data_IF_325727166699
#
_entry.id   IF_325727166699
#
_cell.length_a   1.000
_cell.length_b   1.000
_cell.length_c   1.000
_cell.angle_alpha   90.00
_cell.angle_beta   90.00
_cell.angle_gamma   90.00
#
_symmetry.space_group_name_H-M   'P 1'
#
loop_
_entity.id
_entity.type
_entity.pdbx_description
1 polymer ?
#
# COMPACT_ATOMS: atom_id res chain seq x y z
N UNK A 1 6.20 -24.45 -9.98
CA UNK A 1 5.39 -22.86 -9.70
C UNK A 1 5.46 -23.44 -8.30
N UNK A 2 5.91 -22.06 -7.67
CA UNK A 2 5.68 -21.85 -6.22
C UNK A 2 4.77 -21.27 -5.32
N UNK A 3 4.54 -21.23 -4.47
CA UNK A 3 3.76 -20.34 -3.66
C UNK A 3 4.50 -19.46 -3.27
N UNK A 4 4.42 -17.77 -2.84
CA UNK A 4 4.95 -16.52 -2.54
C UNK A 4 4.06 -16.38 -1.85
N UNK A 5 4.89 -16.44 -0.29
CA UNK A 5 3.79 -15.25 0.62
C UNK A 5 4.53 -14.07 0.63
N UNK A 6 3.42 -13.28 0.68
CA UNK A 6 3.65 -11.55 1.26
C UNK A 6 3.27 -10.74 2.31
N UNK A 7 3.62 -9.65 2.70
CA UNK A 7 2.85 -8.74 3.47
C UNK A 7 2.94 -7.64 2.94
N UNK A 8 2.30 -6.15 2.98
CA UNK A 8 1.78 -5.13 2.54
C UNK A 8 2.50 -4.47 3.93
N UNK A 9 3.12 -3.36 3.87
CA UNK A 9 3.61 -2.28 4.83
C UNK A 9 3.56 -1.33 4.63
N UNK A 10 2.81 -0.05 5.43
CA UNK A 10 3.04 1.10 4.97
C UNK A 10 4.72 1.83 5.26
N UNK A 11 5.31 2.85 5.69
CA UNK A 11 6.24 3.77 6.26
C UNK A 11 6.74 3.44 7.95
N UNK A 12 5.56 3.38 8.29
CA UNK A 12 5.51 3.21 9.54
C UNK A 12 5.92 1.87 10.66
N UNK A 13 6.20 0.64 9.35
CA UNK A 13 6.12 -0.84 9.74
C UNK A 13 4.86 -1.09 10.29
N UNK A 14 3.42 -0.35 10.07
CA UNK A 14 2.22 -0.91 9.97
C UNK A 14 2.07 -2.16 9.03
N UNK A 15 1.39 -3.16 9.00
CA UNK A 15 0.29 -3.73 8.29
C UNK A 15 -1.10 -3.38 7.91
N UNK A 16 -0.51 -3.71 6.32
CA UNK A 16 -1.44 -3.17 5.81
C UNK A 16 -3.15 -3.95 5.59
N UNK A 17 -2.57 -5.18 5.51
CA UNK A 17 -3.47 -6.20 5.62
C UNK A 17 -2.68 -7.41 5.99
N UNK A 18 -4.03 -8.48 6.17
CA UNK A 18 -2.94 -10.10 6.44
C UNK A 18 -2.21 -10.44 5.11
N UNK A 19 -1.77 -11.04 5.50
CA UNK A 19 -0.72 -11.96 4.78
C UNK A 19 -1.02 -12.63 3.10
N UNK A 20 -0.96 -12.33 2.25
CA UNK A 20 -1.08 -13.19 1.30
C UNK A 20 -0.19 -13.94 0.64
N UNK A 21 -0.59 -14.32 -0.66
CA UNK A 21 0.33 -15.40 -1.38
C UNK A 21 -0.33 -15.17 -2.92
N UNK A 22 0.56 -15.61 -3.82
CA UNK A 22 1.01 -15.65 -5.43
C UNK A 22 1.33 -17.26 -5.42
N UNK A 23 0.79 -17.93 -6.80
CA UNK A 23 1.75 -18.36 -7.46
C UNK A 23 2.29 -17.85 -8.53
N UNK A 24 3.88 -18.37 -8.65
CA UNK A 24 4.70 -18.31 -9.53
C UNK A 24 5.83 -19.11 -10.09
N UNK A 25 6.12 -19.55 -11.42
CA UNK A 25 7.39 -20.08 -11.95
C UNK A 25 8.42 -19.35 -10.19
N UNK A 26 9.62 -20.52 -10.01
CA UNK A 26 10.00 -20.87 -9.33
C UNK A 26 11.54 -19.48 -9.28
N UNK A 27 11.80 -19.43 -10.93
CA UNK A 27 13.02 -18.51 -11.40
C UNK A 27 12.38 -17.36 -11.36
N UNK A 28 11.42 -16.94 -10.75
CA UNK A 28 10.83 -15.83 -11.15
C UNK A 28 11.36 -14.14 -10.26
N UNK A 29 11.62 -13.39 -11.60
CA UNK A 29 12.07 -12.16 -10.61
C UNK A 29 11.60 -10.99 -9.82
N UNK A 30 12.01 -10.26 -8.71
CA UNK A 30 11.16 -9.74 -8.14
C UNK A 30 10.63 -8.57 -8.62
N UNK A 31 11.23 -8.03 -9.81
CA UNK A 31 10.62 -7.28 -10.87
C UNK A 31 8.56 -8.04 -11.28
N UNK A 32 8.88 -9.41 -11.54
CA UNK A 32 8.18 -9.70 -12.18
C UNK A 32 6.63 -9.94 -11.29
N UNK A 33 6.92 -10.85 -10.03
CA UNK A 33 6.57 -10.47 -8.90
C UNK A 33 6.03 -9.74 -8.85
N UNK A 34 6.17 -7.97 -8.29
CA UNK A 34 5.60 -7.42 -8.49
C UNK A 34 4.74 -6.60 -9.54
N UNK A 35 4.78 -7.13 -10.34
CA UNK A 35 3.91 -6.92 -11.33
C UNK A 35 3.05 -7.78 -11.50
N UNK A 36 2.60 -8.54 -11.05
CA UNK A 36 1.47 -9.52 -11.00
C UNK A 36 0.89 -8.77 -9.70
N UNK A 37 1.25 -8.40 -8.57
CA UNK A 37 0.90 -8.37 -6.79
C UNK A 37 -0.04 -6.72 -7.55
N UNK A 38 0.75 -5.95 -8.47
CA UNK A 38 0.11 -4.74 -8.49
C UNK A 38 -1.03 -4.60 -9.60
N UNK A 39 -1.00 -5.52 -10.56
CA UNK A 39 -1.58 -5.87 -11.55
C UNK A 39 -3.23 -5.90 -10.86
N UNK A 40 -4.54 -5.60 -10.71
CA UNK A 40 -5.64 -5.33 -10.08
C UNK A 40 -6.77 -6.54 -10.95
N UNK A 41 -5.93 -7.36 -12.46
CA UNK A 41 -6.54 -8.20 -12.34
C UNK A 41 -6.27 -9.85 -12.24
N UNK A 42 -5.10 -9.80 -11.29
CA UNK A 42 -4.43 -10.93 -11.17
C UNK A 42 -5.01 -10.61 -9.12
N UNK A 43 -4.83 -9.53 -8.96
CA UNK A 43 -4.57 -8.78 -7.72
C UNK A 43 -5.57 -7.64 -7.12
N UNK A 44 -6.58 -7.79 -6.49
CA UNK A 44 -7.14 -6.83 -6.78
C UNK A 44 -6.98 -6.07 -4.68
N UNK A 45 -5.83 -5.44 -5.19
CA UNK A 45 -5.21 -4.60 -3.66
C UNK A 45 -5.58 -3.56 -3.38
N UNK A 46 -6.22 -2.40 -3.07
CA UNK A 46 -6.68 -0.96 -3.02
C UNK A 46 -5.36 -0.43 -3.04
N UNK A 47 -4.25 -1.24 -1.84
CA UNK A 47 -3.10 -0.49 -1.25
C UNK A 47 -2.41 -0.75 -2.15
N UNK A 48 -2.24 -1.30 -3.33
CA UNK A 48 -0.86 -1.26 -4.75
C UNK A 48 -1.90 -0.70 -6.05
N UNK A 49 -3.20 -0.41 -5.73
CA UNK A 49 -3.77 0.69 -6.90
C UNK A 49 -3.13 1.63 -7.46
N UNK A 50 -2.49 1.66 -8.50
CA UNK A 50 -1.72 3.12 -9.28
C UNK A 50 -0.82 2.81 -8.42
N UNK A 51 -0.04 2.34 -7.99
CA UNK A 51 1.49 2.78 -7.22
C UNK A 51 2.37 1.49 -8.57
N UNK A 52 3.52 2.84 -9.07
CA UNK A 52 4.27 1.99 -9.82
C UNK A 52 5.48 1.22 -9.15
N UNK A 53 5.11 0.04 -9.65
CA UNK A 53 6.40 -0.96 -9.42
C UNK A 53 7.66 -0.57 -9.01
N UNK A 54 8.13 0.20 -10.00
CA UNK A 54 9.29 0.55 -9.20
C UNK A 54 9.55 1.36 -8.02
N UNK A 55 8.71 2.12 -7.27
CA UNK A 55 8.38 2.27 -5.99
C UNK A 55 8.21 2.00 -4.90
N UNK A 56 7.62 0.49 -5.48
CA UNK A 56 7.68 -0.39 -4.31
C UNK A 56 9.32 -1.06 -3.93
N UNK A 57 9.24 -0.93 -2.37
CA UNK A 57 10.59 -1.95 -1.91
C UNK A 57 10.30 -3.43 -1.31
N UNK A 58 11.12 -3.47 -1.63
CA UNK A 58 11.12 -5.81 -1.42
C UNK A 58 11.78 -6.08 -0.05
N UNK A 59 11.57 -6.46 1.08
CA UNK A 59 12.15 -6.83 2.06
C UNK A 59 12.51 -8.88 1.61
N UNK A 60 13.02 -9.02 2.57
CA UNK A 60 13.40 -10.92 2.14
C UNK A 60 12.31 -11.00 3.28
N UNK A 61 12.24 -10.72 4.53
CA UNK A 61 11.84 -11.22 5.54
C UNK A 61 11.57 -10.13 6.64
N UNK A 62 10.81 -9.91 7.95
CA UNK A 62 10.64 -9.12 8.73
C UNK A 62 11.56 -8.53 9.47
N UNK A 63 13.00 -9.74 9.53
CA UNK A 63 14.16 -9.57 10.25
C UNK A 63 14.85 -8.38 9.44
N UNK A 64 15.39 -8.75 8.02
CA UNK A 64 15.82 -7.93 7.01
C UNK A 64 15.08 -6.21 7.49
N UNK A 65 13.80 -6.80 6.96
CA UNK A 65 12.71 -5.20 6.69
C UNK A 65 13.39 -4.23 8.29
N UNK A 66 13.78 -5.02 9.19
CA UNK A 66 13.74 -4.41 10.50
C UNK A 66 15.35 -3.62 10.67
N UNK A 67 16.00 -4.28 10.25
CA UNK A 67 17.50 -3.45 10.40
C UNK A 67 17.97 -2.48 9.44
N UNK A 68 18.22 -1.69 9.67
CA UNK A 68 18.32 0.12 9.16
C UNK A 68 19.79 -0.01 8.32
N UNK A 69 20.68 -1.11 8.48
CA UNK A 69 21.71 -1.31 7.71
C UNK A 69 21.29 -2.28 6.35
N UNK A 70 19.94 -2.99 6.23
CA UNK A 70 19.76 -4.04 4.97
C UNK A 70 18.68 -3.50 4.19
N UNK A 71 19.36 -3.30 2.85
CA UNK A 71 19.08 -3.11 1.60
C UNK A 71 17.86 -3.54 1.13
N UNK A 72 16.63 -3.09 0.25
CA UNK A 72 15.89 -3.38 -0.20
C UNK A 72 16.35 -4.68 -1.34
N UNK A 73 15.41 -5.45 -1.65
CA UNK A 73 15.99 -6.85 -2.72
C UNK A 73 15.81 -5.74 -4.12
N UNK A 74 17.13 -5.94 -4.89
CA UNK A 74 17.17 -5.63 -6.27
C UNK A 74 15.81 -5.96 -7.45
N UNK A 75 15.74 -5.53 -7.77
CA UNK A 75 14.24 -5.98 -9.16
C UNK A 75 15.01 -6.91 -10.30
N UNK A 76 16.50 -7.01 -10.34
CA UNK A 76 16.70 -8.52 -11.18
C UNK A 76 17.26 -9.43 -10.22
N UNK A 77 16.78 -9.24 -8.90
CA UNK A 77 16.77 -10.80 -8.07
C UNK A 77 15.77 -11.62 -7.93
N UNK A 78 15.92 -13.07 -7.70
CA UNK A 78 15.23 -13.92 -8.30
C UNK A 78 14.44 -14.15 -6.59
N UNK A 79 13.18 -14.37 -6.53
CA UNK A 79 12.32 -14.85 -5.32
C UNK A 79 12.81 -15.95 -5.22
N UNK A 80 13.19 -17.14 -5.38
CA UNK A 80 13.00 -18.69 -5.31
C UNK A 80 14.24 -18.66 -3.86
N UNK A 81 13.27 -19.53 -3.22
CA UNK A 81 12.92 -19.55 -1.87
C UNK A 81 12.99 -18.64 -1.16
N UNK A 82 12.33 -17.29 -0.99
CA UNK A 82 11.43 -16.65 -0.42
C UNK A 82 10.27 -16.96 -0.39
N UNK A 83 9.76 -16.21 0.61
CA UNK A 83 8.15 -16.08 0.84
C UNK A 83 7.66 -17.58 0.82
N UNK A 84 8.10 -18.36 1.90
CA UNK A 84 8.07 -20.01 0.84
C UNK A 84 6.78 -20.50 1.96
N UNK A 85 6.80 -19.37 3.40
CA UNK A 85 5.67 -19.46 4.31
C UNK A 85 5.51 -18.38 4.76
N UNK A 86 3.92 -17.92 5.42
CA UNK A 86 3.78 -16.87 6.17
C UNK A 86 5.16 -16.73 7.44
N UNK A 87 5.53 -17.19 8.09
CA UNK A 87 6.49 -16.82 8.82
C UNK A 87 7.63 -16.20 8.26
N UNK A 88 7.61 -16.30 7.21
CA UNK A 88 9.22 -16.36 6.24
C UNK A 88 8.62 -15.21 4.80
N UNK A 89 7.44 -14.86 5.02
CA UNK A 89 6.79 -14.05 4.27
C UNK A 89 7.47 -12.58 3.69
N UNK A 90 7.52 -12.56 2.53
CA UNK A 90 8.14 -11.09 1.85
C UNK A 90 7.64 -9.77 2.48
N UNK A 91 8.44 -9.01 2.48
CA UNK A 91 7.95 -7.35 3.00
C UNK A 91 7.76 -6.44 1.82
N UNK A 92 6.50 -6.19 1.63
CA UNK A 92 6.64 -5.28 0.55
C UNK A 92 5.92 -3.81 0.89
N UNK A 93 6.97 -2.80 1.16
CA UNK A 93 7.06 -1.71 1.59
C UNK A 93 6.20 -0.69 0.08
N UNK A 94 4.90 -0.63 0.90
CA UNK A 94 4.00 0.43 0.03
C UNK A 94 4.57 2.47 0.35
N UNK A 95 4.33 2.72 -0.49
CA UNK A 95 5.01 4.30 -0.39
C UNK A 95 3.52 5.31 -0.02
N UNK A 96 3.19 5.68 0.67
CA UNK A 96 2.12 6.19 0.94
C UNK A 96 2.53 7.61 1.40
N UNK A 97 1.49 8.68 1.02
CA UNK A 97 1.27 9.70 1.59
C UNK A 97 0.43 9.93 2.62
N UNK A 98 0.19 10.84 3.19
CA UNK A 98 -0.66 11.39 4.45
C UNK A 98 -0.86 12.97 4.01
N UNK A 99 -2.51 13.04 3.91
CA UNK A 99 -3.13 14.16 3.94
C UNK A 99 -4.32 14.13 5.19
N UNK A 100 -4.25 15.63 5.81
CA UNK A 100 -5.67 15.98 6.40
C UNK A 100 -6.10 17.12 6.10
N UNK A 101 -7.58 17.29 6.20
CA UNK A 101 -8.19 18.12 5.29
C UNK A 101 -8.75 19.20 6.70
N UNK A 102 -8.44 20.77 6.17
CA UNK A 102 -8.25 21.82 6.87
C UNK A 102 -9.60 22.61 6.69
N UNK A 103 -10.24 22.97 7.28
CA UNK A 103 -11.51 24.11 7.00
C UNK A 103 -10.51 25.44 6.26
N UNK A 104 -10.80 25.92 5.44
CA UNK A 104 -10.45 27.09 4.90
C UNK A 104 -10.51 28.54 5.38
N UNK A 105 -11.88 28.30 6.26
CA UNK A 105 -12.03 29.13 6.87
C UNK A 105 -11.42 29.48 8.15
N UNK A 106 -11.79 28.59 9.32
CA UNK A 106 -11.00 28.56 10.43
C UNK A 106 -9.39 28.35 10.53
N UNK A 107 -8.87 27.63 9.55
CA UNK A 107 -7.31 26.77 9.21
C UNK A 107 -7.34 25.68 10.26
N UNK A 108 -8.54 25.09 10.94
CA UNK A 108 -8.71 24.36 11.79
C UNK A 108 -8.86 23.02 11.24
N UNK A 109 -8.24 21.77 11.69
CA UNK A 109 -8.56 20.84 11.39
C UNK A 109 -9.73 20.52 11.72
N UNK A 110 -10.21 19.81 10.36
CA UNK A 110 -11.89 19.63 10.34
C UNK A 110 -12.04 18.37 11.59
N UNK A 111 -12.88 18.62 12.80
CA UNK A 111 -12.67 17.80 14.00
C UNK A 111 -13.76 16.32 13.09
N UNK A 112 -12.88 15.02 13.31
CA UNK A 112 -12.92 13.85 13.13
C UNK A 112 -12.21 13.60 11.96
N UNK A 113 -11.68 14.38 11.40
CA UNK A 113 -10.72 14.03 10.33
C UNK A 113 -9.60 13.31 10.63
N UNK A 114 -9.75 11.85 10.95
CA UNK A 114 -8.18 11.04 11.06
C UNK A 114 -7.17 10.96 9.71
N UNK A 115 -5.85 11.12 10.27
CA UNK A 115 -4.51 11.26 9.57
C UNK A 115 -5.13 10.23 7.90
N UNK A 116 -5.15 10.47 6.96
CA UNK A 116 -5.81 9.19 5.98
C UNK A 116 -4.45 9.57 4.78
N UNK A 117 -4.27 8.30 4.67
CA UNK A 117 -3.59 7.84 3.53
C UNK A 117 -3.27 7.16 2.48
N UNK A 118 -3.10 7.94 1.35
CA UNK A 118 -3.11 7.02 0.29
C UNK A 118 -2.13 6.38 -0.46
N UNK A 119 -1.94 5.52 -1.14
CA UNK A 119 -0.98 4.98 -1.62
C UNK A 119 -0.16 6.27 -3.23
N UNK A 120 0.99 6.41 -3.05
CA UNK A 120 2.04 7.13 -3.58
C UNK A 120 1.75 6.53 -5.45
N UNK A 121 0.73 6.69 -6.26
CA UNK A 121 0.54 6.55 -7.66
C UNK A 121 2.11 7.74 -8.44
N UNK A 122 2.63 6.98 -9.51
CA UNK A 122 2.96 7.65 -10.38
C UNK A 122 2.26 8.84 -10.99
N UNK A 123 2.91 10.42 -11.54
CA UNK A 123 1.93 10.97 -12.23
C UNK A 123 0.45 11.74 -11.92
N UNK A 124 -0.14 10.97 -11.11
CA UNK A 124 -1.19 11.26 -10.49
C UNK A 124 -1.24 11.49 -9.09
N UNK A 125 -0.66 11.55 -8.42
CA UNK A 125 -0.43 11.94 -6.81
C UNK A 125 -1.52 12.95 -6.36
N UNK A 126 -1.78 14.34 -7.29
CA UNK A 126 -2.86 15.22 -6.95
C UNK A 126 -4.16 14.56 -7.12
N UNK A 127 -4.14 13.14 -8.71
CA UNK A 127 -5.61 13.52 -9.06
C UNK A 127 -6.23 12.02 -8.12
N UNK A 128 -5.09 11.26 -7.81
CA UNK A 128 -5.94 10.35 -6.54
C UNK A 128 -6.08 11.13 -5.05
N UNK A 129 -4.79 11.82 -4.93
CA UNK A 129 -5.14 12.83 -3.42
C UNK A 129 -6.56 13.51 -3.89
N UNK A 130 -6.62 14.13 -4.70
CA UNK A 130 -7.84 14.94 -5.11
C UNK A 130 -9.19 13.62 -5.31
N UNK A 131 -9.46 12.33 -5.64
CA UNK A 131 -10.05 11.49 -5.34
C UNK A 131 -10.42 10.91 -4.42
N UNK A 132 -9.49 10.81 -3.38
CA UNK A 132 -9.50 10.98 -2.05
C UNK A 132 -10.11 12.19 -1.04
N UNK A 133 -9.98 12.98 -1.03
CA UNK A 133 -10.51 14.08 -0.81
C UNK A 133 -11.85 14.38 -1.33
N UNK A 134 -12.37 13.64 -2.63
CA UNK A 134 -13.79 14.12 -2.90
C UNK A 134 -14.66 13.02 -2.44
N UNK A 135 -14.14 11.91 -2.04
CA UNK A 135 -14.68 10.65 -1.38
C UNK A 135 -15.11 11.25 -0.29
N UNK A 136 -13.81 11.75 0.39
CA UNK A 136 -14.28 12.46 2.35
C UNK A 136 -15.43 13.04 1.95
N UNK A 137 -15.05 14.27 1.46
CA UNK A 137 -15.84 15.65 1.15
C UNK A 137 -17.58 14.58 0.71
N UNK A 138 -17.72 13.85 -0.04
CA UNK A 138 -18.94 13.13 -0.01
C UNK A 138 -19.55 12.12 1.32
N UNK A 139 -18.78 11.58 1.81
CA UNK A 139 -18.94 10.89 3.21
C UNK A 139 -19.31 11.87 4.21
N UNK A 140 -18.79 13.32 4.77
CA UNK A 140 -19.23 14.18 5.50
C UNK A 140 -20.71 15.00 5.11
N UNK A 141 -20.87 14.76 3.81
CA UNK A 141 -22.10 15.59 3.26
C UNK A 141 -23.03 14.77 3.55
N UNK A 142 -23.02 13.15 3.74
CA UNK A 142 -23.74 12.39 3.90
C UNK A 142 -24.17 12.12 5.49
N UNK A 143 -23.30 12.29 5.93
CA UNK A 143 -23.58 12.15 7.59
C UNK A 143 -24.35 13.37 7.91
N UNK A 144 -24.02 14.80 7.79
CA UNK A 144 -24.31 16.24 7.94
C UNK A 144 -26.39 15.98 7.38
N UNK A 145 -26.67 15.10 6.51
CA UNK A 145 -28.02 14.93 6.07
C UNK A 145 -28.66 13.98 6.86
N UNK A 146 -27.97 13.05 7.58
CA UNK A 146 -28.77 12.38 8.47
C UNK A 146 -28.37 12.36 10.07
N UNK A 147 -28.22 13.54 10.49
CA UNK A 147 -28.45 14.38 11.66
C UNK A 147 -29.54 15.97 11.72
N UNK A 148 -30.46 15.82 10.69
CA UNK A 148 -31.54 16.51 11.07
C UNK A 148 -32.82 15.68 10.01
N UNK A 149 -33.26 15.06 11.46
CA UNK A 149 -34.30 14.62 11.37
C UNK A 149 -34.34 13.70 13.02
N UNK A 150 -35.26 14.45 13.88
CA UNK A 150 -36.47 15.09 14.66
C UNK A 150 -35.97 15.67 15.52
#
# INVERSE_FOLDING_TARGET
>A
MALVWFVLVNRNADRLESADCTELPADTLVIEFLSVIVDPMKHDNPHLRGVPVRKLKVYNNWEEYSDPLRENLRADTTITGRGENIANAIIVKVPHVWYQLVCPRSSSVLADTVINWVPLASDYSVRDLRNAVSAQEASFCWDSQLGYST
#
